data_IF_148433673287
#
_entry.id   IF_148433673287
#
_cell.length_a   1.000
_cell.length_b   1.000
_cell.length_c   1.000
_cell.angle_alpha   90.00
_cell.angle_beta   90.00
_cell.angle_gamma   90.00
#
_symmetry.space_group_name_H-M   'P 1'
#
loop_
_entity.id
_entity.type
_entity.pdbx_description
1 polymer ?
#
# COMPACT_ATOMS: atom_id res chain seq x y z
N UNK A 1 16.85 7.62 22.53
CA UNK A 1 14.93 7.37 22.82
C UNK A 1 14.48 8.05 21.54
N UNK A 2 14.94 8.21 20.09
CA UNK A 2 13.99 8.31 18.97
C UNK A 2 13.42 7.07 18.15
N UNK A 3 14.40 5.83 18.79
CA UNK A 3 13.31 4.32 18.17
C UNK A 3 12.43 4.30 19.10
N UNK A 4 12.76 4.48 20.34
CA UNK A 4 11.35 4.12 21.08
C UNK A 4 9.94 5.08 20.74
N UNK A 5 9.88 6.44 20.92
CA UNK A 5 9.26 7.62 20.17
C UNK A 5 8.47 6.66 18.70
N UNK A 6 9.35 6.91 17.73
CA UNK A 6 9.11 6.15 16.58
C UNK A 6 7.98 5.25 16.83
N UNK A 7 8.44 3.83 17.57
CA UNK A 7 7.87 2.56 17.55
C UNK A 7 6.35 3.27 18.22
N UNK A 8 6.40 3.93 19.54
CA UNK A 8 5.22 4.63 20.07
C UNK A 8 4.22 4.65 18.75
N UNK A 9 4.34 5.69 17.93
CA UNK A 9 3.72 6.18 16.75
C UNK A 9 2.49 4.96 16.29
N UNK A 10 4.16 3.91 16.00
CA UNK A 10 3.35 2.60 15.10
C UNK A 10 2.56 1.60 16.18
N UNK A 11 3.15 1.76 17.25
CA UNK A 11 2.24 0.63 18.17
C UNK A 11 0.71 1.76 18.39
N UNK A 12 0.38 2.68 18.21
CA UNK A 12 -0.50 3.37 19.04
C UNK A 12 -1.51 3.79 17.76
N UNK A 13 -0.94 3.55 16.59
CA UNK A 13 -1.89 3.56 15.41
C UNK A 13 -2.22 2.14 15.16
N UNK A 14 -1.69 0.96 15.03
CA UNK A 14 -2.10 -0.50 15.35
C UNK A 14 -3.15 -0.35 16.23
N UNK A 15 -3.13 -0.16 17.39
CA UNK A 15 -3.90 0.11 18.71
C UNK A 15 -5.22 0.07 17.96
N UNK A 16 -5.64 2.21 17.51
CA UNK A 16 -6.29 2.28 17.00
C UNK A 16 -7.16 1.79 15.53
N UNK A 17 -6.42 0.84 14.73
CA UNK A 17 -6.80 0.14 13.64
C UNK A 17 -7.39 -0.99 14.28
N UNK A 18 -7.03 -1.18 15.44
CA UNK A 18 -7.54 -2.75 16.38
C UNK A 18 -9.06 -2.26 17.16
N UNK A 19 -8.75 -0.99 17.47
CA UNK A 19 -10.15 -0.63 17.87
C UNK A 19 -11.04 -0.11 16.70
N UNK A 20 -10.81 0.25 16.04
CA UNK A 20 -11.72 0.56 14.73
C UNK A 20 -12.28 -0.68 13.96
N UNK A 21 -11.34 -1.95 14.25
CA UNK A 21 -12.33 -3.31 13.63
C UNK A 21 -13.16 -3.80 14.61
N UNK A 22 -12.67 -3.26 15.84
CA UNK A 22 -13.98 -3.91 17.05
C UNK A 22 -15.29 -3.31 16.73
N UNK A 23 -15.35 -1.60 16.25
CA UNK A 23 -16.28 -0.86 16.22
C UNK A 23 -17.03 -1.36 14.96
N UNK A 24 -16.28 -1.46 13.82
CA UNK A 24 -16.38 -1.88 12.58
C UNK A 24 -16.55 -3.03 11.99
N UNK A 25 -17.48 -4.11 12.17
CA UNK A 25 -17.45 -5.64 12.17
C UNK A 25 -17.40 -6.36 10.39
N UNK A 26 -16.49 -5.26 9.78
CA UNK A 26 -15.96 -5.79 8.37
C UNK A 26 -15.44 -6.89 8.61
N UNK A 27 -15.04 -7.85 7.25
CA UNK A 27 -14.11 -8.92 7.38
C UNK A 27 -12.81 -8.40 6.94
N UNK A 28 -12.37 -7.72 7.58
CA UNK A 28 -10.68 -7.11 7.46
C UNK A 28 -10.31 -7.05 8.45
N UNK A 29 -8.75 -7.04 7.86
CA UNK A 29 -7.71 -7.31 9.10
C UNK A 29 -7.50 -6.60 9.54
N UNK A 30 -7.31 -6.18 11.06
CA UNK A 30 -6.92 -4.83 11.82
C UNK A 30 -5.45 -4.08 11.23
N UNK A 31 -4.84 -4.56 10.76
CA UNK A 31 -3.32 -4.54 10.24
C UNK A 31 -3.74 -3.47 8.77
N UNK A 32 -4.70 -3.34 8.29
CA UNK A 32 -5.06 -3.01 6.89
C UNK A 32 -5.48 -1.53 7.38
N UNK A 33 -6.58 -1.19 8.39
CA UNK A 33 -6.83 -0.17 8.90
C UNK A 33 -5.63 0.48 9.10
N UNK A 34 -4.81 0.08 10.39
CA UNK A 34 -3.21 0.41 10.68
C UNK A 34 -2.38 1.16 9.72
N UNK A 35 -2.52 0.59 8.31
CA UNK A 35 -1.82 1.36 7.20
C UNK A 35 -2.42 2.14 6.68
N UNK A 36 -4.10 2.12 6.14
CA UNK A 36 -4.52 3.04 5.57
C UNK A 36 -4.70 4.45 6.79
N UNK A 37 -5.00 4.47 7.69
CA UNK A 37 -4.60 5.30 9.14
C UNK A 37 -2.74 6.29 8.74
N UNK A 38 -2.15 5.39 8.94
CA UNK A 38 -0.65 5.81 8.45
C UNK A 38 -0.67 6.26 7.18
N UNK A 39 -1.15 5.84 6.61
CA UNK A 39 -0.78 6.35 4.99
C UNK A 39 -1.63 7.59 5.11
N UNK A 40 -2.75 8.08 5.59
CA UNK A 40 -3.45 9.28 5.51
C UNK A 40 -2.72 9.93 6.34
N UNK A 41 -2.24 10.00 7.68
CA UNK A 41 -1.65 10.73 8.30
C UNK A 41 -0.26 10.80 7.57
N UNK A 42 0.42 10.56 7.22
CA UNK A 42 1.76 10.78 6.47
C UNK A 42 1.56 11.77 4.96
N UNK A 43 0.08 11.35 4.39
CA UNK A 43 -0.38 12.27 3.50
C UNK A 43 -0.70 13.42 3.96
N UNK A 44 -1.37 13.74 4.94
CA UNK A 44 -1.63 14.80 5.50
C UNK A 44 -0.66 15.53 6.35
N UNK A 45 0.55 14.97 6.11
CA UNK A 45 1.43 15.59 7.20
C UNK A 45 1.37 15.77 8.44
N UNK A 46 0.29 15.33 9.22
CA UNK A 46 -0.19 14.99 10.90
C UNK A 46 1.09 14.55 11.39
N UNK A 47 1.72 13.46 10.47
CA UNK A 47 2.74 12.07 10.58
C UNK A 47 3.94 12.31 9.76
N UNK A 48 5.17 12.97 10.61
CA UNK A 48 5.84 13.04 10.31
C UNK A 48 6.70 11.58 9.26
N UNK A 49 7.16 11.29 8.14
CA UNK A 49 8.27 10.46 7.72
C UNK A 49 9.02 10.03 8.86
N UNK A 50 10.13 10.95 9.60
CA UNK A 50 10.83 10.67 10.21
C UNK A 50 10.83 10.79 11.94
N UNK A 51 9.19 10.81 11.77
CA UNK A 51 8.77 10.03 13.30
C UNK A 51 8.31 8.71 13.07
N UNK A 52 8.47 7.76 11.86
CA UNK A 52 8.23 6.23 12.21
C UNK A 52 8.99 5.13 10.93
N UNK A 53 10.37 6.39 9.79
CA UNK A 53 10.91 5.03 9.71
C UNK A 53 12.33 4.34 10.02
N UNK A 54 12.62 5.49 10.83
CA UNK A 54 14.22 4.08 11.14
C UNK A 54 13.56 2.97 12.07
N UNK A 55 12.35 2.95 12.96
CA UNK A 55 11.84 1.96 13.83
C UNK A 55 11.35 1.22 12.59
N UNK A 56 10.52 1.40 11.89
CA UNK A 56 9.89 0.70 10.62
C UNK A 56 11.02 0.04 9.97
N UNK A 57 11.88 0.43 9.35
CA UNK A 57 13.01 -0.19 9.09
C UNK A 57 13.68 -0.93 10.07
N UNK A 58 13.79 -0.74 11.30
CA UNK A 58 13.81 -2.44 12.08
C UNK A 58 13.42 -3.27 12.11
N UNK A 59 11.59 -2.95 12.22
CA UNK A 59 11.11 -3.63 12.23
C UNK A 59 11.10 -5.06 11.47
N UNK A 60 11.32 -4.20 10.08
CA UNK A 60 11.11 -5.04 8.92
C UNK A 60 11.95 -5.89 8.88
N UNK A 61 13.57 -5.41 9.70
CA UNK A 61 14.79 -6.21 9.25
C UNK A 61 14.80 -7.16 10.09
N UNK A 62 14.24 -7.23 11.27
CA UNK A 62 14.04 -7.99 12.26
C UNK A 62 12.30 -9.28 11.97
N UNK A 63 11.74 -8.60 11.31
CA UNK A 63 10.76 -9.92 11.07
C UNK A 63 10.97 -11.26 10.12
N UNK A 64 12.36 -11.83 9.63
CA UNK A 64 12.87 -13.08 8.96
C UNK A 64 12.77 -13.83 10.62
N UNK A 65 13.17 -13.33 11.58
CA UNK A 65 13.68 -14.22 12.56
C UNK A 65 11.90 -14.34 13.73
N UNK A 66 10.91 -13.83 13.70
CA UNK A 66 9.85 -13.36 14.32
C UNK A 66 9.02 -14.38 13.44
N UNK A 67 9.24 -15.00 12.00
CA UNK A 67 9.22 -16.49 11.33
C UNK A 67 9.18 -17.55 11.59
N UNK A 68 10.40 -17.34 12.45
CA UNK A 68 11.15 -18.75 12.65
C UNK A 68 10.09 -19.67 14.01
N UNK A 69 9.46 -19.06 14.61
CA UNK A 69 8.55 -19.67 15.68
C UNK A 69 7.42 -20.16 14.82
N UNK A 70 6.47 -19.05 13.89
CA UNK A 70 5.53 -19.68 13.16
C UNK A 70 5.89 -20.84 12.44
N UNK A 71 7.13 -20.91 11.74
CA UNK A 71 7.61 -21.79 10.83
C UNK A 71 7.28 -23.35 11.53
N UNK A 72 8.55 -23.30 12.60
CA UNK A 72 8.54 -24.64 13.46
C UNK A 72 6.85 -25.11 14.05
N UNK A 73 6.34 -23.99 14.26
CA UNK A 73 4.70 -24.35 14.60
C UNK A 73 4.26 -25.03 13.43
N UNK A 74 4.16 -24.96 12.28
CA UNK A 74 3.57 -24.75 10.95
C UNK A 74 4.01 -26.54 10.77
N UNK A 75 5.46 -26.61 11.59
CA UNK A 75 6.10 -28.29 11.42
C UNK A 75 5.46 -29.33 12.44
N UNK A 76 4.79 -28.98 13.37
CA UNK A 76 3.80 -29.68 14.14
C UNK A 76 2.03 -29.82 13.43
N UNK A 77 2.26 -29.29 12.88
CA UNK A 77 0.76 -29.14 11.80
C UNK A 77 0.88 -29.78 10.33
N UNK A 78 2.04 -30.68 10.05
CA UNK A 78 2.07 -31.15 9.27
C UNK A 78 1.27 -31.45 8.01
N UNK A 79 0.50 -32.68 9.30
CA UNK A 79 -0.49 -33.81 8.66
C UNK A 79 -1.52 -33.14 7.89
N UNK A 80 -2.57 -31.98 8.55
CA UNK A 80 -3.38 -31.25 8.24
C UNK A 80 -2.65 -29.77 6.96
N UNK A 81 -1.31 -30.06 6.84
CA UNK A 81 -1.04 -28.80 5.80
C UNK A 81 -1.08 -29.41 4.73
N UNK A 82 -0.09 -30.99 4.37
CA UNK A 82 0.08 -31.60 3.51
C UNK A 82 -0.97 -31.41 2.46
N UNK A 83 -2.68 -31.63 2.60
CA UNK A 83 -3.59 -32.17 1.68
C UNK A 83 -3.22 -30.35 0.85
N UNK A 84 -3.43 -29.43 1.62
CA UNK A 84 -3.36 -27.86 1.39
C UNK A 84 -2.11 -27.31 0.63
N UNK A 85 -1.22 -27.94 0.56
CA UNK A 85 -0.28 -27.46 -0.05
C UNK A 85 -0.59 -27.62 -1.64
N UNK A 86 -1.11 -28.25 -2.08
CA UNK A 86 -1.38 -28.11 -4.00
C UNK A 86 -2.65 -26.73 -3.95
N UNK A 87 -3.89 -27.02 -3.17
CA UNK A 87 -4.38 -25.79 -3.18
C UNK A 87 -3.85 -24.88 -2.89
N UNK A 88 -3.17 -24.36 -1.72
CA UNK A 88 -2.67 -23.14 -1.21
C UNK A 88 -1.89 -22.41 -2.37
N UNK A 89 -1.16 -23.93 -3.63
CA UNK A 89 0.01 -23.26 -4.12
C UNK A 89 -0.70 -22.39 -5.21
N UNK A 90 -2.08 -23.34 -5.75
CA UNK A 90 -2.98 -22.61 -6.98
C UNK A 90 -3.37 -21.73 -6.60
N UNK A 91 -4.00 -21.40 -5.64
CA UNK A 91 -4.06 -20.12 -5.18
C UNK A 91 -3.55 -18.64 -4.74
N UNK A 92 -2.31 -19.24 -4.71
CA UNK A 92 -1.57 -18.21 -4.45
C UNK A 92 -0.46 -17.58 -5.83
N UNK A 93 -0.54 -18.39 -6.86
CA UNK A 93 0.13 -18.59 -7.93
C UNK A 93 -1.15 -17.07 -8.87
N UNK A 94 -2.49 -17.80 -8.76
CA UNK A 94 -3.43 -17.36 -9.65
C UNK A 94 -3.87 -15.76 -9.00
N UNK A 95 -3.58 -15.85 -7.59
CA UNK A 95 -3.89 -14.42 -6.58
C UNK A 95 -2.78 -13.05 -7.12
N UNK A 96 -1.63 -13.85 -7.50
CA UNK A 96 -0.22 -12.87 -7.62
C UNK A 96 -0.24 -12.53 -8.73
N UNK A 97 -0.69 -13.60 -9.84
CA UNK A 97 -0.84 -13.00 -11.24
C UNK A 97 -2.33 -11.98 -11.46
N UNK A 98 -3.23 -12.36 -10.87
CA UNK A 98 -4.50 -11.40 -10.63
C UNK A 98 -4.19 -10.01 -10.04
N UNK A 99 -3.58 -10.09 -8.96
CA UNK A 99 -3.66 -8.89 -8.63
C UNK A 99 -2.38 -8.26 -8.69
N UNK A 100 -1.56 -8.57 -9.59
CA UNK A 100 -0.52 -7.92 -10.51
C UNK A 100 -0.52 -7.26 -11.31
N UNK A 101 -2.04 -8.39 -12.35
CA UNK A 101 -2.73 -7.53 -13.20
C UNK A 101 -3.68 -6.56 -12.94
N UNK A 102 -4.47 -6.60 -12.07
CA UNK A 102 -5.31 -5.48 -11.67
C UNK A 102 -4.59 -4.47 -10.60
N UNK A 103 -3.82 -4.46 -10.52
CA UNK A 103 -2.58 -2.96 -10.09
C UNK A 103 -2.20 -2.27 -11.12
N UNK A 104 -1.69 -3.65 -11.91
CA UNK A 104 -1.14 -2.73 -13.14
C UNK A 104 -1.95 -2.29 -13.99
N UNK A 105 -3.39 -2.36 -14.18
CA UNK A 105 -4.31 -1.81 -15.11
C UNK A 105 -5.08 -0.57 -14.13
N UNK A 106 -4.68 -0.63 -13.07
CA UNK A 106 -5.40 0.59 -12.19
C UNK A 106 -4.25 1.83 -12.42
N UNK A 107 -2.86 1.65 -11.89
CA UNK A 107 -1.94 2.32 -12.29
C UNK A 107 -1.90 2.67 -13.66
N UNK A 108 -1.49 1.97 -15.12
CA UNK A 108 -1.70 2.50 -16.09
C UNK A 108 -3.14 3.29 -16.82
N UNK A 109 -4.19 2.83 -16.41
CA UNK A 109 -4.80 3.69 -15.92
C UNK A 109 -4.78 5.31 -15.53
N UNK A 110 -4.90 5.17 -14.70
CA UNK A 110 -4.28 6.65 -13.56
C UNK A 110 -3.36 7.53 -14.74
N UNK A 111 -2.13 6.97 -15.35
CA UNK A 111 -1.00 7.39 -16.13
C UNK A 111 -1.77 7.65 -17.37
N UNK A 112 -2.24 7.06 -18.12
CA UNK A 112 -3.23 6.93 -19.79
C UNK A 112 -4.13 8.48 -19.14
N UNK A 113 -4.62 8.70 -18.06
CA UNK A 113 -5.83 9.54 -17.57
C UNK A 113 -4.66 10.93 -17.75
N UNK A 114 -3.67 10.92 -16.88
CA UNK A 114 -2.97 11.89 -16.80
C UNK A 114 -2.16 12.91 -18.16
N UNK A 115 -1.53 11.72 -19.23
CA UNK A 115 -1.22 12.21 -19.86
C UNK A 115 -1.93 13.10 -21.38
N UNK A 116 -3.66 12.29 -21.21
CA UNK A 116 -4.61 13.08 -22.02
C UNK A 116 -4.79 14.20 -21.89
N UNK A 117 -4.65 14.52 -20.37
CA UNK A 117 -4.85 15.95 -19.61
C UNK A 117 -3.65 16.91 -20.36
N UNK A 118 -2.60 16.52 -20.30
CA UNK A 118 -1.20 16.80 -20.62
C UNK A 118 -1.16 17.09 -22.14
N UNK A 119 -1.72 16.31 -23.53
CA UNK A 119 -1.63 16.12 -24.74
C UNK A 119 -3.22 18.01 -24.81
N UNK A 120 -3.80 17.67 -24.49
CA UNK A 120 -5.13 18.61 -24.62
C UNK A 120 -4.48 19.36 -24.26
N UNK A 121 -3.88 19.94 -23.39
CA UNK A 121 -3.38 21.42 -22.55
C UNK A 121 -3.00 22.02 -23.86
N UNK A 122 -1.49 20.99 -24.94
CA UNK A 122 -0.96 21.23 -25.52
C UNK A 122 -1.34 21.43 -27.03
N UNK A 123 -2.22 20.94 -27.48
CA UNK A 123 -3.01 21.17 -28.88
C UNK A 123 -4.12 22.74 -28.52
N UNK A 124 -4.37 22.79 -27.07
CA UNK A 124 -5.45 23.76 -26.67
C UNK A 124 -4.35 25.14 -26.72
N UNK A 125 -3.18 25.40 -26.56
CA UNK A 125 -2.07 26.28 -26.47
C UNK A 125 -1.83 26.50 -28.25
N UNK A 126 -1.46 25.29 -28.85
CA UNK A 126 -0.86 25.44 -30.11
C UNK A 126 -2.32 25.88 -31.25
N UNK A 127 -3.33 25.67 -31.13
CA UNK A 127 -4.32 26.24 -31.80
C UNK A 127 -4.94 27.72 -31.68
N UNK A 128 -4.45 28.22 -30.24
CA UNK A 128 -4.45 30.08 -29.86
C UNK A 128 -3.44 30.32 -30.57
N UNK A 129 -2.63 29.93 -30.64
CA UNK A 129 -1.23 30.68 -31.58
C UNK A 129 -1.45 31.45 -33.07
N UNK A 130 -2.28 30.66 -33.93
CA UNK A 130 -2.85 30.88 -35.40
C UNK A 130 -3.32 32.33 -35.26
N UNK A 131 -3.97 32.55 -34.42
CA UNK A 131 -5.23 33.68 -34.73
C UNK A 131 -4.78 35.04 -34.25
N UNK A 132 -3.57 35.26 -33.53
CA UNK A 132 -2.76 36.29 -33.44
C UNK A 132 -1.58 37.03 -34.40
N UNK A 133 -1.83 36.08 -35.23
CA UNK A 133 -0.69 36.27 -36.08
C UNK A 133 -1.28 36.85 -37.67
N UNK A 134 -2.80 36.98 -37.59
CA UNK A 134 -3.70 37.54 -38.48
C UNK A 134 -4.32 38.59 -38.55
N UNK A 135 -4.12 39.27 -37.75
CA UNK A 135 -4.82 40.62 -37.15
C UNK A 135 -4.19 41.67 -37.08
N UNK A 136 -2.66 41.51 -37.31
CA UNK A 136 -1.61 42.95 -37.83
C UNK A 136 -1.43 43.41 -38.71
N UNK A 137 -2.28 42.42 -39.76
CA UNK A 137 -1.87 43.28 -40.93
C UNK A 137 -2.89 44.32 -41.62
#
# INVERSE_FOLDING_TARGET
MKYLHQFMVIIGITFVGELLKYMLPLPIPASIYGMVIMFIGLMTGAIKLDAVKDAGKFLIEIMPIMFIPAGVGLMSSWSVLKPLLLPVSIITVVTIVTVMGAAGRSSQWVIRRDRKHTENREKVKAQKMPVEAENTK
#
